data_IF_287331371556
#
_entry.id   IF_287331371556
#
_cell.length_a   1.000
_cell.length_b   1.000
_cell.length_c   1.000
_cell.angle_alpha   90.00
_cell.angle_beta   90.00
_cell.angle_gamma   90.00
#
_symmetry.space_group_name_H-M   'P 1'
#
loop_
_entity.id
_entity.type
_entity.pdbx_description
1 polymer ?
#
# COMPACT_ATOMS: atom_id res chain seq x y z
N UNK A 1 14.58 -6.33 9.74
CA UNK A 1 13.39 -5.72 8.56
C UNK A 1 14.27 -5.43 7.89
N UNK A 2 14.33 -5.81 6.60
CA UNK A 2 15.18 -5.72 5.25
C UNK A 2 14.55 -4.52 4.54
N UNK A 3 15.61 -3.50 4.68
CA UNK A 3 16.25 -2.09 3.62
C UNK A 3 15.08 -2.25 2.37
N UNK A 4 15.27 -3.22 1.74
CA UNK A 4 13.96 -3.49 0.34
C UNK A 4 12.59 -3.13 0.62
N UNK A 5 12.14 -3.59 1.39
CA UNK A 5 10.96 -3.51 2.36
C UNK A 5 10.69 -1.73 2.73
N UNK A 6 10.95 -0.93 3.72
CA UNK A 6 11.23 0.52 4.11
C UNK A 6 11.34 1.07 2.06
N UNK A 7 12.34 1.00 1.44
CA UNK A 7 12.44 1.31 -0.08
C UNK A 7 10.95 1.20 -0.32
N UNK A 8 10.48 0.10 -0.37
CA UNK A 8 9.02 0.03 -1.47
C UNK A 8 8.04 0.55 -0.68
N UNK A 9 7.99 0.64 0.64
CA UNK A 9 6.95 1.62 1.76
C UNK A 9 7.32 2.88 1.29
N UNK A 10 8.59 3.14 1.09
CA UNK A 10 8.58 4.92 0.75
C UNK A 10 8.07 5.46 -0.09
N UNK A 11 8.33 4.38 -1.90
CA UNK A 11 8.05 4.61 -3.13
C UNK A 11 6.48 4.37 -3.59
N UNK A 12 5.41 3.56 -2.50
CA UNK A 12 4.41 3.64 -2.55
C UNK A 12 3.75 4.62 -2.05
N UNK A 13 4.26 5.20 -0.86
CA UNK A 13 3.51 6.53 -0.01
C UNK A 13 4.00 7.91 -1.19
N UNK A 14 5.18 7.72 -1.54
CA UNK A 14 5.49 8.91 -2.67
C UNK A 14 4.45 8.61 -3.89
N UNK A 15 4.26 7.09 -4.61
CA UNK A 15 3.26 7.33 -5.73
C UNK A 15 2.31 7.98 -5.30
N UNK A 16 1.31 7.87 -4.11
CA UNK A 16 0.36 8.32 -3.25
C UNK A 16 -0.06 9.63 -3.02
N UNK A 17 0.93 9.92 -2.32
CA UNK A 17 1.04 11.76 -2.12
C UNK A 17 1.21 11.83 -3.53
N UNK A 18 1.66 11.69 -5.08
CA UNK A 18 1.74 12.31 -6.18
C UNK A 18 0.04 12.22 -6.95
N UNK A 19 -0.53 11.11 -5.93
CA UNK A 19 -2.15 10.87 -6.55
C UNK A 19 -2.84 11.89 -5.68
N UNK A 20 -2.81 12.07 -4.54
CA UNK A 20 -3.22 13.15 -3.44
C UNK A 20 -3.63 14.39 -4.03
N UNK A 21 -1.97 15.03 -5.02
CA UNK A 21 -1.78 16.47 -5.04
C UNK A 21 -2.51 16.75 -6.56
N UNK A 22 -2.60 15.46 -7.20
CA UNK A 22 -2.98 15.33 -8.81
C UNK A 22 -4.47 15.95 -8.81
N UNK A 23 -5.28 15.39 -7.29
CA UNK A 23 -6.55 15.58 -6.89
C UNK A 23 -6.94 17.14 -6.16
N UNK A 24 -6.34 17.45 -5.71
CA UNK A 24 -6.29 18.69 -5.17
C UNK A 24 -6.16 20.69 -5.78
N UNK A 25 -4.98 19.68 -7.18
CA UNK A 25 -5.05 20.34 -8.26
C UNK A 25 -6.53 20.86 -9.21
N UNK A 26 -7.18 19.72 -9.12
CA UNK A 26 -8.46 19.83 -9.69
C UNK A 26 -9.64 20.01 -8.54
N UNK A 27 -9.53 20.69 -7.75
CA UNK A 27 -10.80 21.16 -6.73
C UNK A 27 -11.26 22.12 -7.50
N UNK A 28 -12.88 22.26 -6.89
CA UNK A 28 -13.30 21.28 -6.59
C UNK A 28 -14.41 20.59 -8.01
N UNK A 29 -13.85 20.32 -9.05
CA UNK A 29 -15.03 19.66 -9.96
C UNK A 29 -14.06 17.95 -9.62
N UNK A 30 -12.73 17.89 -9.73
CA UNK A 30 -11.88 16.68 -10.02
C UNK A 30 -12.02 16.44 -11.31
N UNK A 31 -11.80 17.01 -12.37
CA UNK A 31 -11.55 16.48 -13.96
C UNK A 31 -10.33 16.68 -14.14
N UNK A 32 -9.96 15.45 -14.75
CA UNK A 32 -8.52 15.16 -14.82
C UNK A 32 -8.83 15.29 -16.83
N UNK A 33 -7.66 15.54 -17.60
CA UNK A 33 -7.42 15.78 -18.85
C UNK A 33 -7.20 14.08 -18.90
N UNK A 34 -7.27 14.09 -20.41
CA UNK A 34 -6.67 12.52 -20.58
C UNK A 34 -5.23 12.22 -20.40
N UNK A 35 -4.30 13.23 -20.28
CA UNK A 35 -2.95 13.35 -19.98
C UNK A 35 -2.72 13.12 -18.08
N UNK A 36 -3.53 13.83 -17.46
CA UNK A 36 -3.78 13.56 -16.48
C UNK A 36 -3.79 12.09 -15.92
N UNK A 37 -4.84 11.74 -16.28
CA UNK A 37 -5.59 10.28 -16.36
C UNK A 37 -4.86 9.16 -16.60
N UNK A 38 -3.31 9.02 -17.48
CA UNK A 38 -2.53 8.60 -17.41
C UNK A 38 -1.30 8.77 -16.49
N UNK A 39 -1.24 10.12 -16.16
CA UNK A 39 -0.49 9.54 -14.79
C UNK A 39 -0.82 9.21 -13.63
N UNK A 40 -2.38 9.76 -13.46
CA UNK A 40 -2.90 8.96 -12.43
C UNK A 40 -2.64 6.99 -12.56
N UNK A 41 -3.59 6.75 -13.21
CA UNK A 41 -3.12 5.31 -13.89
C UNK A 41 -1.62 4.69 -13.24
N UNK A 42 -0.70 5.85 -13.66
CA UNK A 42 0.67 5.03 -13.32
C UNK A 42 1.59 5.11 -12.58
N UNK A 43 0.83 6.15 -11.67
CA UNK A 43 1.34 6.49 -10.36
C UNK A 43 0.48 5.25 -9.27
N UNK A 44 -0.86 5.03 -9.63
CA UNK A 44 -1.80 3.76 -8.37
C UNK A 44 -1.02 2.77 -9.25
N UNK A 45 -0.75 2.35 -10.25
CA UNK A 45 -0.14 1.24 -10.76
C UNK A 45 1.11 0.87 -9.61
N UNK A 46 1.94 1.63 -9.64
CA UNK A 46 3.20 1.86 -8.92
C UNK A 46 2.91 1.83 -7.92
N UNK A 47 2.39 1.99 -6.91
CA UNK A 47 1.62 2.29 -5.58
C UNK A 47 1.11 1.01 -5.33
N UNK A 48 0.26 0.17 -6.26
CA UNK A 48 0.14 -1.14 -5.80
C UNK A 48 1.05 -2.53 -6.19
N UNK A 49 1.50 -1.84 -7.21
CA UNK A 49 2.78 -2.58 -7.08
C UNK A 49 3.56 -3.34 -6.03
N UNK A 50 4.03 -1.84 -5.69
CA UNK A 50 5.30 -1.48 -4.18
C UNK A 50 4.20 -2.39 -3.00
N UNK A 51 2.49 -1.58 -2.64
CA UNK A 51 1.91 -2.50 -1.72
C UNK A 51 1.90 -3.73 -1.81
N UNK A 52 1.19 -4.72 -3.17
CA UNK A 52 1.76 -5.91 -3.40
C UNK A 52 3.22 -6.55 -2.98
N UNK A 53 4.38 -6.20 -3.59
CA UNK A 53 5.29 -6.68 -3.20
C UNK A 53 5.76 -6.58 -1.46
N UNK A 54 5.18 -5.60 -0.29
CA UNK A 54 5.35 -5.95 0.61
C UNK A 54 4.52 -6.69 1.41
N UNK A 55 3.36 -6.66 0.93
CA UNK A 55 2.25 -8.01 1.31
C UNK A 55 2.67 -9.41 1.03
N UNK A 56 3.39 -9.49 0.03
CA UNK A 56 3.34 -10.62 -0.83
C UNK A 56 4.82 -11.63 0.43
N UNK A 57 5.67 -10.68 0.83
CA UNK A 57 6.96 -10.92 0.96
C UNK A 57 6.69 -10.92 2.90
N UNK A 58 5.37 -10.71 3.51
CA UNK A 58 5.12 -10.64 4.63
C UNK A 58 4.17 -11.80 5.15
N UNK A 59 3.63 -12.20 4.13
CA UNK A 59 2.32 -12.92 4.10
C UNK A 59 2.62 -13.79 5.06
N UNK A 60 3.99 -14.84 4.98
CA UNK A 60 3.96 -15.94 5.70
C UNK A 60 4.32 -15.61 7.37
N UNK A 61 4.88 -14.49 7.31
CA UNK A 61 5.15 -14.27 9.09
C UNK A 61 4.10 -13.44 9.58
N UNK A 62 3.11 -12.97 8.89
CA UNK A 62 1.51 -12.08 9.28
C UNK A 62 0.85 -13.28 9.54
N UNK A 63 1.02 -14.61 8.55
CA UNK A 63 0.11 -15.29 8.77
C UNK A 63 0.49 -16.83 10.18
N UNK A 64 1.43 -16.64 10.41
CA UNK A 64 2.57 -17.45 11.76
C UNK A 64 2.13 -16.41 13.01
N UNK A 65 2.18 -15.39 12.73
CA UNK A 65 1.56 -13.99 13.65
C UNK A 65 0.75 -14.45 13.84
N UNK A 66 -0.73 -14.48 13.36
CA UNK A 66 -2.63 -14.45 13.72
C UNK A 66 -2.15 -15.84 13.88
N UNK A 67 -2.16 -16.60 13.66
CA UNK A 67 -2.01 -18.25 14.35
C UNK A 67 -1.76 -18.23 15.99
N UNK A 68 -0.25 -17.71 15.88
CA UNK A 68 0.13 -18.05 17.43
C UNK A 68 -0.84 -17.04 18.08
N UNK A 69 -1.39 -15.79 17.75
CA UNK A 69 -2.15 -14.91 18.40
C UNK A 69 -3.63 -15.66 19.00
N UNK A 70 -4.21 -16.65 18.02
CA UNK A 70 -5.42 -17.44 17.77
C UNK A 70 -5.16 -18.98 19.16
N UNK A 71 -3.87 -19.27 19.14
CA UNK A 71 -3.79 -20.56 20.20
C UNK A 71 -3.29 -19.89 21.34
N UNK A 72 -2.88 -18.23 21.69
CA UNK A 72 -2.91 -17.91 23.12
C UNK A 72 -4.46 -17.31 23.39
N UNK A 73 -5.49 -17.16 22.75
CA UNK A 73 -6.87 -16.78 23.31
C UNK A 73 -7.42 -18.35 23.63
N UNK A 74 -7.08 -19.36 22.48
CA UNK A 74 -7.56 -20.53 23.06
C UNK A 74 -7.63 -21.16 24.72
N UNK A 75 -6.05 -20.72 24.41
CA UNK A 75 -5.36 -21.16 26.25
C UNK A 75 -5.96 -20.56 26.99
N UNK A 76 -6.33 -19.29 26.87
CA UNK A 76 -6.79 -18.38 27.76
C UNK A 76 -8.25 -18.82 28.03
N UNK A 77 -9.15 -19.29 27.63
CA UNK A 77 -10.45 -19.68 27.92
C UNK A 77 -10.73 -20.99 28.01
N UNK A 78 -9.86 -21.85 28.48
CA UNK A 78 -9.64 -22.77 28.98
C UNK A 78 -9.32 -22.81 31.04
#
# INVERSE_FOLDING_TARGET
>A
MDRIVVDQTKAAINALIEVEQLWIEHTPEYHLSSRELLILKKKLELALKNVKKIYDKNLEIMTAAEDEIKKMHQIREQ
#
